data_IF_772597051141
#
_entry.id   IF_772597051141
#
_cell.length_a   1.000
_cell.length_b   1.000
_cell.length_c   1.000
_cell.angle_alpha   90.00
_cell.angle_beta   90.00
_cell.angle_gamma   90.00
#
_symmetry.space_group_name_H-M   'P 1'
#
loop_
_entity.id
_entity.type
_entity.pdbx_description
1 polymer ?
#
# COMPACT_ATOMS: atom_id res chain seq x y z
N UNK A 1 12.97 -11.01 -5.44
CA UNK A 1 11.78 -10.41 -5.23
C UNK A 1 11.69 -10.51 -3.27
N UNK A 2 11.47 -9.34 -2.87
CA UNK A 2 11.19 -9.66 -1.44
C UNK A 2 8.83 -9.51 -0.73
N UNK A 3 8.45 -9.38 -2.08
CA UNK A 3 7.30 -9.18 -1.67
C UNK A 3 6.42 -10.25 -2.86
N UNK A 4 5.60 -11.26 -2.27
CA UNK A 4 4.83 -11.80 -3.90
C UNK A 4 3.68 -11.08 -4.29
N UNK A 5 3.52 -11.21 -5.75
CA UNK A 5 2.32 -10.45 -6.53
C UNK A 5 0.87 -11.13 -5.54
N UNK A 6 0.03 -9.97 -5.70
CA UNK A 6 -1.50 -10.06 -5.03
C UNK A 6 -1.57 -10.67 -3.71
N UNK A 7 -0.06 -10.26 -2.88
CA UNK A 7 -0.79 -10.36 -1.20
C UNK A 7 -0.56 -9.23 -0.86
N UNK A 8 -1.31 -8.55 0.47
CA UNK A 8 -1.42 -7.80 0.73
C UNK A 8 0.05 -7.35 1.90
N UNK A 9 0.34 -5.84 1.67
CA UNK A 9 0.93 -5.01 2.10
C UNK A 9 0.39 -3.95 3.42
N UNK A 10 1.19 -3.45 4.47
CA UNK A 10 0.82 -2.03 4.66
C UNK A 10 1.88 -0.98 4.47
N UNK A 11 1.84 0.33 4.32
CA UNK A 11 2.19 1.29 4.13
C UNK A 11 2.92 1.44 5.65
N UNK A 12 4.40 1.86 5.55
CA UNK A 12 5.40 1.94 6.27
C UNK A 12 5.44 3.43 6.92
N UNK A 13 4.89 4.44 5.79
CA UNK A 13 4.98 5.65 5.91
C UNK A 13 3.99 6.71 5.44
N UNK A 14 3.93 7.90 5.86
CA UNK A 14 2.56 8.38 4.91
C UNK A 14 3.07 8.67 3.19
N UNK A 15 2.10 8.52 2.84
CA UNK A 15 2.18 8.79 1.47
C UNK A 15 1.35 10.10 1.09
N UNK A 16 1.70 11.30 1.24
CA UNK A 16 0.79 12.55 1.29
C UNK A 16 -0.11 12.55 -0.12
N UNK A 17 0.99 12.54 -0.98
CA UNK A 17 0.65 13.20 -2.32
C UNK A 17 -0.41 12.03 -2.79
N UNK A 18 -0.94 10.47 -2.14
CA UNK A 18 -1.73 10.13 -2.56
C UNK A 18 -2.88 10.17 -1.49
N UNK A 19 -2.97 10.85 -0.77
CA UNK A 19 -3.81 11.07 0.56
C UNK A 19 -3.94 9.52 1.22
N UNK A 20 -2.77 9.01 1.28
CA UNK A 20 -2.75 7.69 1.91
C UNK A 20 -1.73 7.93 3.56
N UNK A 21 -1.72 7.10 4.49
CA UNK A 21 -1.19 6.90 5.60
C UNK A 21 -0.50 5.71 6.22
N UNK A 22 0.31 6.10 6.86
CA UNK A 22 1.17 4.40 7.10
C UNK A 22 -0.13 4.01 7.78
N UNK A 23 0.22 2.73 7.62
CA UNK A 23 -0.84 1.43 8.19
C UNK A 23 -1.99 1.00 7.37
N UNK A 24 -1.84 1.91 6.20
CA UNK A 24 -2.81 1.55 5.21
C UNK A 24 -2.54 0.10 4.53
N UNK A 25 -3.11 -0.67 4.21
CA UNK A 25 -3.15 -1.59 3.61
C UNK A 25 -3.62 -1.39 1.85
N UNK A 26 -3.19 -2.39 0.95
CA UNK A 26 -3.07 -2.54 -0.44
C UNK A 26 -2.56 -3.74 -0.76
N UNK A 27 -2.53 -4.00 -2.13
CA UNK A 27 -2.50 -5.33 -2.77
C UNK A 27 -1.14 -5.02 -3.68
N UNK A 28 -0.09 -5.81 -3.82
CA UNK A 28 0.87 -5.66 -5.36
C UNK A 28 0.42 -6.45 -5.89
N UNK A 29 0.25 -5.95 -7.15
CA UNK A 29 -0.01 -6.29 -8.64
C UNK A 29 0.78 -6.29 -9.68
N UNK A 30 2.14 -5.58 -8.93
CA UNK A 30 3.24 -5.60 -10.25
C UNK A 30 4.51 -5.68 -9.27
N UNK A 31 5.29 -6.15 -10.26
CA UNK A 31 6.93 -5.85 -9.10
C UNK A 31 7.89 -5.29 -10.49
N UNK A 32 8.37 -3.93 -10.07
CA UNK A 32 9.50 -3.09 -11.17
C UNK A 32 10.84 -3.76 -10.44
N UNK A 33 11.72 -4.67 -10.84
CA UNK A 33 13.25 -4.67 -10.68
C UNK A 33 14.09 -3.79 -10.92
N UNK A 34 14.82 -3.05 -10.03
CA UNK A 34 15.64 -2.43 -10.05
C UNK A 34 17.22 -2.17 -10.31
N UNK A 35 18.01 -2.40 -11.27
CA UNK A 35 19.57 -2.72 -10.87
C UNK A 35 20.05 -1.78 -10.28
N UNK A 36 20.96 -2.12 -8.98
CA UNK A 36 21.22 -1.71 -7.96
C UNK A 36 20.99 -0.62 -6.82
N UNK A 37 19.90 -0.96 -7.25
CA UNK A 37 18.82 0.01 -5.96
C UNK A 37 17.62 -1.22 -5.69
N UNK A 38 16.96 -0.32 -4.52
CA UNK A 38 15.73 -1.15 -4.11
C UNK A 38 14.82 -1.34 -5.40
N UNK A 39 14.19 -2.51 -5.24
CA UNK A 39 12.70 -2.85 -6.17
C UNK A 39 11.70 -1.94 -5.77
N UNK A 40 10.72 -1.77 -7.01
CA UNK A 40 9.40 -0.92 -6.61
C UNK A 40 8.52 -2.25 -7.01
N UNK A 41 7.24 -1.26 -6.54
CA UNK A 41 6.30 -2.45 -6.45
C UNK A 41 5.02 -1.63 -7.02
N UNK A 42 3.92 -1.98 -7.80
CA UNK A 42 2.55 -1.34 -7.71
C UNK A 42 1.90 -1.59 -6.98
N UNK A 43 0.84 -0.35 -6.15
CA UNK A 43 -0.19 -1.13 -5.08
C UNK A 43 -1.05 -0.89 -5.94
N UNK A 44 -2.31 -1.87 -5.37
CA UNK A 44 -3.56 -1.87 -5.91
C UNK A 44 -4.66 -1.07 -4.51
N UNK A 45 -4.71 -0.39 -4.12
CA UNK A 45 -5.34 0.17 -3.15
C UNK A 45 -6.80 0.16 -3.19
N UNK A 46 -7.92 -0.40 -2.72
CA UNK A 46 -8.72 -0.87 -2.10
C UNK A 46 -9.69 -0.29 -1.26
N UNK A 47 -10.85 0.83 -1.09
CA UNK A 47 -11.54 1.04 -0.24
C UNK A 47 -12.23 -0.39 0.13
N UNK A 48 -13.09 0.18 1.35
CA UNK A 48 -13.76 -1.11 2.52
C UNK A 48 -14.60 -2.09 1.68
N UNK A 49 -15.33 -1.33 0.14
CA UNK A 49 -16.14 -2.02 -0.44
C UNK A 49 -15.72 -2.83 -1.29
N UNK A 50 -14.16 -2.90 -1.20
CA UNK A 50 -13.78 -3.19 -2.78
C UNK A 50 -13.56 -2.90 -4.02
N UNK A 51 -13.52 -1.18 -3.83
CA UNK A 51 -13.75 -0.80 -5.11
C UNK A 51 -12.32 -0.04 -5.15
N UNK A 52 -11.51 -0.49 -6.48
CA UNK A 52 -10.38 0.49 -6.70
C UNK A 52 -10.45 1.73 -6.39
N UNK A 53 -9.26 2.45 -5.69
CA UNK A 53 -9.64 3.78 -5.32
C UNK A 53 -8.12 4.46 -6.15
N UNK A 54 -6.98 3.71 -6.33
CA UNK A 54 -6.05 4.51 -6.24
C UNK A 54 -4.93 3.22 -6.91
N UNK A 55 -4.21 3.00 -7.78
CA UNK A 55 -3.13 2.28 -8.01
C UNK A 55 -2.11 3.47 -8.11
N UNK A 56 -0.75 2.80 -6.99
CA UNK A 56 0.65 3.83 -7.14
C UNK A 56 1.61 2.94 -6.98
N UNK A 57 3.05 3.56 -7.49
CA UNK A 57 4.07 3.04 -6.93
C UNK A 57 5.01 3.34 -5.87
N UNK A 58 5.31 2.36 -5.36
CA UNK A 58 5.89 2.61 -4.11
C UNK A 58 7.77 2.20 -4.05
N UNK A 59 8.38 2.55 -3.14
CA UNK A 59 9.55 1.76 -2.90
C UNK A 59 9.67 0.32 -1.96
N UNK A 60 10.37 -0.95 -2.17
CA UNK A 60 10.43 -1.64 -1.24
C UNK A 60 10.05 -1.48 0.33
N UNK A 61 11.09 -0.16 0.60
CA UNK A 61 11.18 0.44 1.76
C UNK A 61 10.15 0.86 2.53
N UNK A 62 9.16 1.35 1.76
CA UNK A 62 8.20 2.14 1.98
C UNK A 62 6.38 1.12 2.18
N UNK A 63 6.87 -0.24 2.40
CA UNK A 63 5.97 -1.18 2.55
C UNK A 63 6.22 -2.68 3.50
N UNK A 64 5.51 -3.16 4.38
CA UNK A 64 6.23 -4.24 5.15
C UNK A 64 4.61 -5.18 4.82
N UNK A 65 5.28 -6.57 5.20
CA UNK A 65 4.05 -7.94 5.12
C UNK A 65 3.06 -7.00 6.39
N UNK A 66 1.98 -7.45 6.10
CA UNK A 66 0.99 -8.19 7.69
C UNK A 66 1.74 -9.13 8.44
N UNK A 67 0.89 -8.69 9.58
CA UNK A 67 1.45 -9.48 10.68
C UNK A 67 0.46 -10.26 11.21
N UNK A 68 0.21 -11.31 11.98
CA UNK A 68 -0.80 -12.17 12.66
C UNK A 68 -1.71 -11.32 13.71
N UNK A 69 -0.41 -10.54 14.18
CA UNK A 69 -1.30 -9.81 15.52
C UNK A 69 -1.48 -8.38 14.90
N UNK A 70 -1.72 -8.00 13.86
CA UNK A 70 -2.27 -7.11 13.54
C UNK A 70 -3.64 -6.77 13.10
N UNK A 71 -4.12 -5.85 13.30
CA UNK A 71 -5.89 -5.88 13.12
C UNK A 71 -6.50 -4.89 12.33
N UNK A 72 -6.86 -5.18 11.54
CA UNK A 72 -7.39 -3.80 10.27
C UNK A 72 -8.44 -3.05 10.66
N UNK A 73 -8.40 -1.47 10.68
CA UNK A 73 -9.19 -0.76 11.18
C UNK A 73 -9.27 0.00 10.28
N UNK A 74 -10.68 0.80 10.28
CA UNK A 74 -11.18 1.74 8.90
C UNK A 74 -11.25 3.44 9.31
N UNK A 75 -10.72 4.03 8.59
CA UNK A 75 -10.52 5.63 8.41
C UNK A 75 -11.25 5.89 7.42
N UNK A 76 -11.80 7.17 7.54
CA UNK A 76 -12.32 8.03 6.37
C UNK A 76 -10.80 8.24 5.81
N UNK A 77 -10.69 8.06 4.24
CA UNK A 77 -9.64 8.53 3.25
C UNK A 77 -9.54 10.00 3.38
N UNK A 78 -10.36 10.78 3.00
CA UNK A 78 -10.46 12.18 2.91
C UNK A 78 -11.94 12.84 3.56
N UNK A 79 -11.43 13.16 4.64
CA UNK A 79 -12.63 14.08 5.33
C UNK A 79 -12.93 15.41 4.96
N UNK A 80 -13.91 14.96 4.07
CA UNK A 80 -14.75 16.33 3.40
C UNK A 80 -15.27 16.51 4.59
N UNK A 81 -14.98 17.98 5.51
CA UNK A 81 -16.17 18.62 6.47
C UNK A 81 -16.92 19.29 5.34
N UNK A 82 -18.36 18.78 5.51
CA UNK A 82 -19.11 19.55 4.70
C UNK A 82 -19.25 20.56 5.58
#
# INVERSE_FOLDING_TARGET
>A
MKFELFTRVSLREDLPQYKLCRGDVATIVEHHPVPDDEDGYSLEVFNAIGETIAVITVAESQIEPLMSNEVLHVRVLDEVIA
#
